data_IF_816642703498
#
_entry.id   IF_816642703498
#
_cell.length_a   1.000
_cell.length_b   1.000
_cell.length_c   1.000
_cell.angle_alpha   90.00
_cell.angle_beta   90.00
_cell.angle_gamma   90.00
#
_symmetry.space_group_name_H-M   'P 1'
#
loop_
_entity.id
_entity.type
_entity.pdbx_description
1 polymer ?
#
# COMPACT_ATOMS: atom_id res chain seq x y z
N UNK A 1 18.15 3.57 -1.24
CA UNK A 1 16.48 3.00 -1.51
C UNK A 1 16.17 4.13 -2.01
N UNK A 2 15.54 5.08 -1.26
CA UNK A 2 14.44 5.80 -1.89
C UNK A 2 14.78 6.25 -3.61
N UNK A 3 15.98 6.55 -3.85
CA UNK A 3 16.54 6.85 -5.23
C UNK A 3 17.06 5.66 -5.91
N UNK A 4 17.13 4.40 -6.08
CA UNK A 4 16.94 2.79 -6.31
C UNK A 4 15.80 2.64 -7.04
N UNK A 5 14.67 2.82 -6.08
CA UNK A 5 12.94 2.73 -5.78
C UNK A 5 12.85 3.65 -6.87
N UNK A 6 12.94 4.92 -6.79
CA UNK A 6 12.56 6.09 -8.16
C UNK A 6 13.37 5.91 -9.61
N UNK A 7 14.31 5.53 -9.49
CA UNK A 7 15.05 5.21 -10.96
C UNK A 7 14.05 3.80 -11.53
N UNK A 8 14.13 3.14 -10.74
CA UNK A 8 13.36 1.37 -11.31
C UNK A 8 11.29 1.85 -11.17
N UNK A 9 11.23 2.49 -11.01
CA UNK A 9 9.57 3.06 -11.23
C UNK A 9 9.99 3.78 -12.29
N UNK A 10 10.82 4.78 -12.40
CA UNK A 10 10.68 5.61 -13.92
C UNK A 10 11.47 4.48 -14.93
N UNK A 11 12.26 3.98 -14.99
CA UNK A 11 12.77 2.84 -15.80
C UNK A 11 11.17 2.07 -16.66
N UNK A 12 10.65 1.55 -15.55
CA UNK A 12 9.36 1.24 -15.77
C UNK A 12 8.15 1.61 -16.95
N UNK A 13 8.11 2.70 -16.26
CA UNK A 13 7.45 3.52 -17.23
C UNK A 13 7.50 4.21 -18.47
N UNK A 14 8.91 4.34 -18.54
CA UNK A 14 10.08 4.31 -19.93
C UNK A 14 10.24 3.28 -20.80
N UNK A 15 9.63 2.10 -20.02
CA UNK A 15 9.23 0.84 -21.19
C UNK A 15 7.90 0.54 -21.55
N UNK A 16 7.27 1.69 -21.28
CA UNK A 16 5.13 1.43 -21.74
C UNK A 16 4.76 0.72 -20.45
N UNK A 17 5.47 0.52 -19.37
CA UNK A 17 4.42 -0.09 -17.93
C UNK A 17 3.82 1.37 -17.56
N UNK A 18 2.34 0.92 -16.42
CA UNK A 18 2.03 1.67 -16.31
C UNK A 18 2.18 2.01 -14.97
N UNK A 19 2.88 2.06 -13.92
CA UNK A 19 2.89 1.76 -12.35
C UNK A 19 1.90 2.77 -11.89
N UNK A 20 1.12 2.12 -10.56
CA UNK A 20 0.98 3.30 -9.78
C UNK A 20 1.47 3.17 -7.58
N UNK A 21 1.93 3.94 -7.50
CA UNK A 21 2.72 3.69 -6.57
C UNK A 21 1.57 4.48 -5.25
N UNK A 22 1.56 3.03 -4.20
CA UNK A 22 0.66 3.78 -3.06
C UNK A 22 1.31 3.56 -1.55
N UNK A 23 1.53 4.45 -1.10
CA UNK A 23 2.59 4.36 0.07
C UNK A 23 1.97 4.54 1.16
N UNK A 24 2.59 3.84 2.39
CA UNK A 24 2.42 3.97 4.12
C UNK A 24 3.37 5.32 4.59
N UNK A 25 3.56 5.58 5.75
CA UNK A 25 4.07 6.18 6.65
C UNK A 25 4.04 6.23 8.01
N UNK A 26 3.70 4.74 8.35
CA UNK A 26 3.53 4.92 9.93
C UNK A 26 4.66 5.37 10.71
N UNK A 27 6.09 4.91 10.42
CA UNK A 27 7.19 6.08 11.42
C UNK A 27 7.07 6.97 11.53
N UNK A 28 6.83 7.62 10.35
CA UNK A 28 6.99 8.97 9.96
C UNK A 28 5.94 9.90 10.43
N UNK A 29 4.67 9.15 10.88
CA UNK A 29 3.21 9.52 11.13
C UNK A 29 3.70 9.34 12.91
N UNK A 30 3.91 8.36 13.21
CA UNK A 30 4.49 8.48 14.58
C UNK A 30 5.09 9.37 15.28
N UNK A 31 6.20 9.50 14.39
CA UNK A 31 7.18 10.84 15.06
C UNK A 31 6.86 12.05 14.82
N UNK A 32 6.13 12.13 13.90
CA UNK A 32 4.99 13.50 14.12
C UNK A 32 4.19 13.41 14.76
N UNK A 33 3.63 12.85 15.57
CA UNK A 33 2.51 12.41 16.49
C UNK A 33 3.36 13.01 18.19
N UNK A 34 4.34 12.28 17.95
CA UNK A 34 5.11 12.18 19.21
C UNK A 34 5.92 14.13 19.21
N UNK A 35 6.10 14.23 18.25
CA UNK A 35 6.92 15.99 18.35
C UNK A 35 5.78 16.47 18.68
N UNK A 36 4.49 16.31 18.28
CA UNK A 36 3.86 17.56 18.98
C UNK A 36 3.00 17.27 20.38
N UNK A 37 3.63 15.65 21.18
CA UNK A 37 3.24 15.56 21.84
C UNK A 37 1.57 14.78 22.77
N UNK A 38 1.50 14.32 20.92
CA UNK A 38 0.04 13.97 20.87
C UNK A 38 0.60 11.74 21.26
N UNK A 39 -0.08 11.42 22.00
CA UNK A 39 -0.17 9.94 22.34
C UNK A 39 -0.40 9.02 20.64
N UNK A 40 0.04 7.70 20.92
CA UNK A 40 0.36 6.74 19.67
C UNK A 40 0.00 5.42 20.16
N UNK A 41 -1.21 4.90 19.66
CA UNK A 41 -1.59 3.52 20.15
C UNK A 41 -1.64 2.68 18.79
N UNK A 42 -1.64 1.55 19.29
CA UNK A 42 -2.16 0.25 17.85
C UNK A 42 -2.95 -0.72 18.62
N UNK A 43 -3.53 -1.32 18.07
CA UNK A 43 -4.75 -1.83 18.37
C UNK A 43 -4.88 -3.32 16.87
N UNK A 44 -4.38 -4.60 17.02
CA UNK A 44 -3.70 -5.48 16.09
C UNK A 44 -3.26 -4.85 15.12
N UNK A 45 -2.70 -3.88 14.81
CA UNK A 45 -1.37 -3.46 13.68
C UNK A 45 -2.33 -2.04 13.40
N UNK A 46 -3.34 -1.68 13.53
CA UNK A 46 -4.08 -0.54 13.19
C UNK A 46 -3.68 0.70 14.45
N UNK A 47 -3.81 2.19 13.77
CA UNK A 47 -3.21 3.15 14.39
C UNK A 47 -4.74 3.57 15.43
N UNK A 48 -4.88 3.57 16.26
CA UNK A 48 -6.25 4.41 16.76
C UNK A 48 -5.96 5.74 16.48
N UNK A 49 -7.01 6.33 15.89
CA UNK A 49 -6.89 7.79 15.47
C UNK A 49 -7.64 8.86 15.82
N UNK A 50 -7.32 9.80 16.53
CA UNK A 50 -7.93 10.71 17.03
C UNK A 50 -8.50 11.71 15.85
N UNK A 51 -9.53 12.65 16.18
CA UNK A 51 -9.90 13.57 15.45
C UNK A 51 -8.17 15.19 15.15
N UNK A 52 -7.58 14.82 16.17
CA UNK A 52 -6.11 15.64 16.08
C UNK A 52 -5.67 14.79 15.45
N UNK A 53 -4.95 13.18 15.39
CA UNK A 53 -4.23 12.29 15.19
C UNK A 53 -5.02 11.82 13.46
N UNK A 54 -5.58 12.50 13.53
CA UNK A 54 -6.01 12.01 12.17
C UNK A 54 -5.38 13.16 10.88
N UNK A 55 -5.43 14.91 11.87
CA UNK A 55 -5.15 15.69 11.28
C UNK A 55 -3.18 15.58 11.00
N UNK A 56 -2.42 15.09 11.30
CA UNK A 56 -1.45 14.73 11.57
C UNK A 56 -1.15 13.87 10.59
N UNK A 57 -1.36 12.63 10.69
CA UNK A 57 -1.45 11.51 9.54
C UNK A 57 -2.35 12.32 8.41
N UNK A 58 -3.05 12.91 8.08
CA UNK A 58 -3.01 13.55 6.76
C UNK A 58 -2.26 14.70 6.12
N UNK A 59 -1.60 15.30 7.06
CA UNK A 59 -0.31 16.10 7.05
C UNK A 59 0.99 15.68 6.27
N UNK A 60 1.13 14.50 7.18
CA UNK A 60 1.98 13.95 6.80
C UNK A 60 2.21 12.81 5.68
N UNK A 61 1.17 11.71 5.46
CA UNK A 61 0.81 11.28 4.42
C UNK A 61 0.23 11.94 3.20
N UNK A 62 -0.32 12.49 2.72
CA UNK A 62 -1.11 13.45 1.73
C UNK A 62 0.05 14.74 1.50
N UNK A 63 0.75 15.52 2.84
CA UNK A 63 1.94 16.47 2.60
C UNK A 63 3.28 15.92 2.58
N UNK A 64 3.67 15.24 3.56
CA UNK A 64 5.44 15.13 3.19
C UNK A 64 5.88 14.23 2.65
N UNK A 65 5.61 13.16 2.93
CA UNK A 65 5.55 11.73 2.53
C UNK A 65 5.40 11.69 1.04
N UNK A 66 4.26 11.79 0.68
CA UNK A 66 3.37 11.86 -0.75
C UNK A 66 4.41 12.91 -1.88
N UNK A 67 4.97 14.79 -1.42
CA UNK A 67 5.41 15.06 -2.23
C UNK A 67 7.15 14.51 -2.28
N UNK A 68 7.58 14.08 -0.99
CA UNK A 68 8.99 13.27 -1.30
C UNK A 68 9.32 12.45 -2.19
N UNK A 69 8.02 11.43 -2.21
CA UNK A 69 8.21 10.48 -3.41
C UNK A 69 8.13 11.26 -4.65
N UNK A 70 7.04 12.15 -5.25
CA UNK A 70 7.11 12.98 -6.40
C UNK A 70 7.98 13.60 -6.75
N UNK A 71 8.78 14.30 -5.38
CA UNK A 71 10.31 14.64 -5.86
C UNK A 71 11.31 14.08 -6.14
N UNK A 72 11.27 12.52 -5.42
CA UNK A 72 12.37 12.14 -6.11
C UNK A 72 11.99 11.20 -7.57
N UNK A 73 10.74 10.68 -7.73
CA UNK A 73 10.46 10.50 -9.34
C UNK A 73 11.08 10.97 -10.38
N UNK A 74 10.50 12.61 -9.81
CA UNK A 74 10.60 13.66 -10.65
C UNK A 74 11.82 14.13 -11.17
N UNK A 75 12.62 13.89 -10.36
CA UNK A 75 13.97 14.34 -9.98
C UNK A 75 14.67 13.25 -10.93
N UNK A 76 14.44 12.13 -11.43
CA UNK A 76 14.62 11.11 -12.39
C UNK A 76 14.31 10.94 -13.73
N UNK A 77 13.27 12.22 -14.19
CA UNK A 77 12.77 12.41 -15.42
C UNK A 77 11.13 12.19 -15.36
N UNK A 78 10.58 10.89 -14.13
CA UNK A 78 9.38 10.73 -13.78
C UNK A 78 8.30 12.22 -13.96
N UNK A 79 7.02 11.60 -14.75
CA UNK A 79 5.67 13.04 -14.30
C UNK A 79 4.91 12.14 -13.09
N UNK A 80 5.06 12.57 -11.83
CA UNK A 80 4.60 12.16 -10.39
C UNK A 80 3.75 12.96 -10.09
N UNK A 81 2.35 12.46 -10.28
CA UNK A 81 1.49 13.19 -9.23
C UNK A 81 1.07 12.78 -8.32
N UNK A 82 1.16 13.20 -7.06
CA UNK A 82 0.76 13.07 -5.62
C UNK A 82 -1.07 13.31 -5.62
N UNK A 83 -1.68 12.48 -5.37
CA UNK A 83 -3.32 12.40 -4.93
C UNK A 83 -3.28 11.42 -3.65
N UNK A 84 -4.81 11.77 -2.75
CA UNK A 84 -5.34 10.94 -1.77
C UNK A 84 -6.66 10.17 -2.53
N UNK A 85 -7.35 9.39 -1.61
CA UNK A 85 -8.28 9.09 -2.04
C UNK A 85 -9.13 9.94 -1.87
N UNK A 86 -9.77 11.20 -1.18
CA UNK A 86 -10.07 12.24 -1.05
C UNK A 86 -10.49 12.76 -2.67
N UNK A 87 -9.23 12.82 -3.79
CA UNK A 87 -8.87 13.60 -4.65
C UNK A 87 -9.84 12.74 -5.52
N UNK A 88 -10.64 13.66 -6.15
CA UNK A 88 -11.80 12.89 -7.29
C UNK A 88 -12.59 11.45 -6.74
N UNK A 89 -12.72 11.97 -5.67
CA UNK A 89 -13.47 10.87 -4.98
C UNK A 89 -12.65 9.41 -5.07
N UNK A 90 -11.42 9.32 -5.31
CA UNK A 90 -10.50 8.31 -5.59
C UNK A 90 -11.22 6.93 -4.96
N UNK A 91 -11.17 7.34 -3.04
CA UNK A 91 -11.64 6.50 -2.53
C UNK A 91 -12.70 6.61 -1.39
N UNK A 92 -13.59 6.07 -1.92
CA UNK A 92 -15.06 5.87 -0.55
C UNK A 92 -14.80 5.16 0.65
N UNK A 93 -14.89 5.96 1.69
CA UNK A 93 -14.64 5.27 3.10
C UNK A 93 -15.85 5.04 4.10
N UNK A 94 -15.82 4.28 5.06
CA UNK A 94 -16.70 4.48 6.19
C UNK A 94 -15.99 4.00 7.35
N UNK A 95 -16.16 4.22 8.59
CA UNK A 95 -15.89 3.90 10.07
C UNK A 95 -15.57 2.42 9.84
N UNK A 96 -14.45 2.02 10.04
CA UNK A 96 -14.03 0.75 10.31
C UNK A 96 -14.37 0.34 12.25
N UNK A 97 -15.36 -0.61 12.16
CA UNK A 97 -15.72 -1.12 12.89
C UNK A 97 -14.27 -2.52 14.04
N UNK A 98 -14.27 -2.38 15.48
CA UNK A 98 -13.40 -3.93 15.42
C UNK A 98 -14.36 -4.45 16.28
N UNK A 99 -13.84 -5.78 16.18
CA UNK A 99 -14.69 -6.96 16.43
C UNK A 99 -14.62 -7.40 18.10
N UNK A 100 -13.88 -6.35 18.47
CA UNK A 100 -13.56 -6.44 20.33
C UNK A 100 -14.21 -4.90 20.96
N UNK A 101 -15.27 -4.49 20.25
CA UNK A 101 -16.25 -3.50 20.50
C UNK A 101 -15.14 -2.53 20.85
N UNK A 102 -13.89 -2.01 20.52
CA UNK A 102 -12.76 -0.93 20.93
C UNK A 102 -13.05 -0.08 19.28
N UNK A 103 -13.14 1.10 19.88
CA UNK A 103 -13.56 2.34 18.94
C UNK A 103 -11.95 3.20 18.65
N UNK A 104 -11.53 2.33 17.08
CA UNK A 104 -10.47 2.76 16.51
C UNK A 104 -10.69 4.13 16.27
N UNK A 105 -11.88 5.56 16.42
CA UNK A 105 -11.71 6.58 16.18
C UNK A 105 -11.87 7.01 14.45
N UNK A 106 -11.12 7.68 14.08
CA UNK A 106 -11.46 7.67 12.50
C UNK A 106 -10.24 7.12 11.18
N UNK A 107 -9.96 5.50 11.79
CA UNK A 107 -10.08 4.27 10.78
C UNK A 107 -10.66 4.17 10.22
N UNK A 108 -10.28 3.85 8.83
CA UNK A 108 -11.57 3.61 7.78
C UNK A 108 -11.32 2.46 6.89
N UNK A 109 -12.57 2.08 6.55
CA UNK A 109 -12.85 1.07 5.76
C UNK A 109 -12.90 1.01 4.14
N UNK A 110 -12.84 0.18 3.39
CA UNK A 110 -13.07 1.03 2.07
C UNK A 110 -14.30 0.40 1.57
N UNK A 111 -15.80 1.49 1.21
CA UNK A 111 -16.38 0.95 0.81
C UNK A 111 -16.85 0.84 -1.09
N UNK A 112 -16.26 1.77 -2.00
CA UNK A 112 -15.52 1.74 -2.98
C UNK A 112 -14.49 1.97 -3.52
N UNK A 113 -13.96 1.96 -4.82
CA UNK A 113 -12.85 2.86 -5.46
C UNK A 113 -13.49 3.16 -6.91
N UNK A 114 -13.32 4.62 -6.98
CA UNK A 114 -13.65 5.04 -8.13
C UNK A 114 -12.13 5.12 -9.08
N UNK A 115 -12.20 4.46 -9.84
CA UNK A 115 -10.67 4.64 -10.62
C UNK A 115 -10.67 5.88 -11.96
N UNK A 116 -11.36 6.22 -11.87
CA UNK A 116 -11.64 6.95 -13.35
C UNK A 116 -10.24 8.26 -13.24
N UNK A 117 -10.01 8.71 -12.00
CA UNK A 117 -8.74 9.74 -11.79
C UNK A 117 -7.71 8.70 -12.49
N UNK A 118 -7.47 7.72 -11.96
CA UNK A 118 -5.96 6.75 -11.97
C UNK A 118 -5.92 6.63 -13.56
N UNK A 119 -6.99 6.13 -14.70
CA UNK A 119 -7.04 6.07 -15.71
C UNK A 119 -6.85 7.46 -16.88
N UNK A 120 -7.49 8.55 -16.44
CA UNK A 120 -7.15 9.90 -16.52
C UNK A 120 -5.62 10.32 -16.87
N UNK A 121 -5.23 10.06 -15.41
CA UNK A 121 -3.72 10.03 -14.92
C UNK A 121 -2.62 9.06 -15.67
N UNK A 122 -2.83 8.40 -15.82
CA UNK A 122 -1.94 7.10 -16.67
C UNK A 122 -2.38 7.11 -18.21
N UNK A 123 -3.29 7.72 -18.78
CA UNK A 123 -3.78 7.75 -20.48
C UNK A 123 -2.76 9.12 -20.97
N UNK A 124 -2.86 9.95 -19.79
CA UNK A 124 -1.12 11.34 -20.08
C UNK A 124 -0.13 10.54 -19.52
N UNK A 125 0.37 9.56 -19.59
CA UNK A 125 1.83 9.16 -18.82
C UNK A 125 2.25 9.99 -17.63
N UNK A 126 1.36 10.28 -16.91
CA UNK A 126 1.40 10.30 -15.35
C UNK A 126 1.77 9.25 -14.35
N UNK A 127 2.18 9.29 -13.43
CA UNK A 127 3.29 8.35 -12.50
C UNK A 127 1.73 8.81 -11.18
N UNK A 128 0.84 8.01 -11.07
CA UNK A 128 0.22 8.53 -9.82
C UNK A 128 0.66 8.06 -8.40
N UNK A 129 1.06 8.94 -7.73
CA UNK A 129 0.96 8.35 -6.04
C UNK A 129 0.00 8.30 -4.82
N UNK A 130 -0.23 7.39 -4.31
CA UNK A 130 -1.72 7.63 -3.43
C UNK A 130 -1.35 7.48 -2.06
N UNK A 131 -1.95 8.86 -0.92
CA UNK A 131 -1.79 8.58 -0.30
C UNK A 131 -2.56 7.62 0.21
N UNK A 132 -2.56 6.93 1.74
CA UNK A 132 -3.58 6.44 2.37
C UNK A 132 -4.82 6.70 2.94
N UNK A 133 -5.78 8.19 2.84
CA UNK A 133 -6.50 8.54 2.99
C UNK A 133 -8.18 8.59 2.24
N UNK A 134 -9.19 8.41 2.98
CA UNK A 134 -10.21 8.13 2.12
C UNK A 134 -10.85 9.56 2.67
N UNK A 135 -12.54 9.67 2.27
CA UNK A 135 -13.80 10.07 2.49
C UNK A 135 -14.74 9.44 2.69
N UNK A 136 -15.44 10.21 4.01
CA UNK A 136 -16.69 9.39 3.86
C UNK A 136 -17.95 9.78 2.86
N UNK A 137 -19.20 9.49 3.15
CA UNK A 137 -20.23 10.18 2.46
C UNK A 137 -20.50 11.47 3.00
N UNK A 138 -20.20 11.34 4.85
CA UNK A 138 -20.84 12.08 5.20
C UNK A 138 -19.70 13.22 5.64
N UNK A 139 -18.70 13.69 5.01
CA UNK A 139 -17.71 14.18 4.65
C UNK A 139 -16.24 13.97 5.50
N UNK A 140 -16.30 13.12 6.09
CA UNK A 140 -15.41 13.22 7.04
C UNK A 140 -14.11 12.49 6.08
N UNK A 141 -13.17 12.75 6.79
CA UNK A 141 -11.95 11.89 6.48
C UNK A 141 -11.52 10.56 7.24
N UNK A 142 -11.29 9.69 6.46
CA UNK A 142 -10.00 8.14 7.39
C UNK A 142 -9.26 7.98 7.15
N UNK A 143 -8.29 7.27 7.94
CA UNK A 143 -6.38 7.09 7.44
C UNK A 143 -6.84 5.39 7.26
N UNK A 144 -6.22 5.06 6.27
CA UNK A 144 -6.69 3.60 5.81
C UNK A 144 -5.47 2.95 5.91
N UNK A 145 -5.30 1.74 5.98
CA UNK A 145 -4.01 0.69 6.28
C UNK A 145 -3.73 0.94 4.48
N UNK A 146 -2.32 1.09 4.03
CA UNK A 146 -2.16 1.24 2.82
C UNK A 146 -2.21 0.18 1.97
N UNK A 147 -1.74 -1.24 2.43
CA UNK A 147 -1.86 -2.45 2.21
C UNK A 147 -3.54 -2.64 1.49
N UNK A 148 -4.10 -2.36 2.57
CA UNK A 148 -5.62 -2.41 1.83
C UNK A 148 -6.06 -1.52 0.78
N UNK A 149 -5.47 -0.07 0.90
CA UNK A 149 -5.95 0.26 -0.51
C UNK A 149 -5.14 -0.23 -1.82
N UNK A 150 -4.29 -0.45 -1.24
CA UNK A 150 -2.86 -0.95 -2.66
C UNK A 150 -4.18 -2.15 -3.50
N UNK A 151 -4.25 -2.95 -2.36
CA UNK A 151 -5.34 -4.07 -2.93
C UNK A 151 -6.83 -3.80 -3.59
N UNK A 152 -7.24 -2.97 -3.27
CA UNK A 152 -8.43 -2.17 -3.69
C UNK A 152 -8.32 -1.64 -4.89
N UNK A 153 -7.17 -0.65 -5.62
CA UNK A 153 -6.96 0.49 -6.10
C UNK A 153 -6.46 -0.86 -7.60
N UNK A 154 -5.66 -2.11 -7.05
CA UNK A 154 -4.86 -2.94 -8.16
C UNK A 154 -6.63 -3.40 -8.53
N UNK A 155 -7.40 -3.64 -8.13
CA UNK A 155 -8.90 -4.45 -8.24
C UNK A 155 -9.43 -3.70 -9.06
N UNK A 156 -9.86 -2.24 -8.82
CA UNK A 156 -10.15 -1.69 -9.19
C UNK A 156 -9.71 -0.86 -10.94
N UNK A 157 -8.64 -1.07 -10.91
CA UNK A 157 -8.07 -0.47 -12.13
C UNK A 157 -7.17 -1.99 -13.10
N UNK A 158 -7.90 -3.36 -12.72
CA UNK A 158 -7.97 -4.08 -13.50
C UNK A 158 -6.23 -4.47 -13.96
N UNK A 159 -5.14 -4.41 -12.54
CA UNK A 159 -4.23 -4.47 -12.62
C UNK A 159 -3.49 -5.40 -13.10
N UNK A 160 -2.72 -5.79 -13.88
CA UNK A 160 -1.57 -7.23 -14.20
C UNK A 160 -0.70 -7.99 -12.40
N UNK A 161 -0.44 -7.01 -12.09
CA UNK A 161 0.40 -7.52 -11.29
C UNK A 161 0.23 -6.17 -9.95
N UNK A 162 0.09 -6.87 -8.57
CA UNK A 162 0.84 -5.94 -7.29
C UNK A 162 1.84 -6.72 -6.56
N UNK A 163 2.60 -5.37 -6.21
CA UNK A 163 3.99 -5.73 -5.49
C UNK A 163 3.73 -5.03 -4.31
N UNK A 164 3.62 -5.88 -3.00
CA UNK A 164 4.50 -5.17 -1.52
C UNK A 164 5.33 -5.28 -1.17
N UNK A 165 5.82 -3.91 -1.09
CA UNK A 165 7.43 -4.16 -0.35
C UNK A 165 7.04 -3.93 0.94
N UNK A 166 7.91 -4.55 1.11
CA UNK A 166 8.72 -4.72 2.89
C UNK A 166 10.04 -4.90 3.72
N UNK A 167 10.13 -4.66 4.77
CA UNK A 167 12.07 -4.51 5.20
C UNK A 167 12.44 -6.45 5.15
N UNK A 168 11.60 -7.07 5.06
CA UNK A 168 11.26 -8.69 5.00
C UNK A 168 11.51 -9.76 3.36
N UNK A 169 12.21 -10.54 3.62
CA UNK A 169 12.62 -11.23 1.98
C UNK A 169 11.19 -11.64 1.49
N UNK A 170 10.25 -11.77 2.35
CA UNK A 170 9.21 -12.60 1.84
C UNK A 170 8.49 -12.99 2.94
N UNK A 171 7.65 -14.07 2.63
CA UNK A 171 7.20 -15.34 3.57
C UNK A 171 8.01 -16.40 3.76
N UNK A 172 8.35 -16.34 4.91
CA UNK A 172 8.58 -17.72 5.46
C UNK A 172 8.45 -18.78 5.80
N UNK A 173 8.68 -20.16 5.99
CA UNK A 173 8.56 -21.41 6.09
C UNK A 173 9.61 -21.96 6.61
N UNK A 174 9.74 -22.77 7.97
CA UNK A 174 10.82 -22.90 9.35
C UNK A 174 12.27 -22.20 8.91
N UNK A 175 12.23 -21.15 8.41
CA UNK A 175 13.40 -20.04 8.37
C UNK A 175 13.22 -19.74 6.78
N UNK A 176 13.20 -20.46 5.89
CA UNK A 176 13.41 -20.64 4.17
C UNK A 176 12.17 -20.04 4.00
N UNK A 177 12.75 -18.96 2.73
CA UNK A 177 11.74 -18.27 1.84
C UNK A 177 10.60 -19.38 0.96
N UNK A 178 9.42 -19.10 0.82
CA UNK A 178 8.39 -19.64 0.21
C UNK A 178 8.60 -18.86 -1.48
N UNK A 179 9.14 -19.26 -2.18
CA UNK A 179 9.04 -18.41 -3.56
C UNK A 179 7.69 -18.22 -4.13
N UNK A 180 6.84 -19.41 -4.37
CA UNK A 180 5.66 -19.28 -4.48
C UNK A 180 4.76 -20.10 -3.60
N UNK A 181 3.66 -19.69 -3.73
CA UNK A 181 2.61 -20.06 -2.80
C UNK A 181 0.84 -20.23 -3.57
N UNK A 182 0.23 -21.21 -3.99
CA UNK A 182 -1.77 -20.58 -4.31
C UNK A 182 -1.80 -20.07 -2.82
N UNK A 183 -3.50 -18.83 -3.41
CA UNK A 183 -4.11 -18.70 -2.28
C UNK A 183 -5.02 -19.35 -1.23
N UNK A 184 -5.34 -20.54 -1.57
CA UNK A 184 -5.62 -21.56 -0.35
C UNK A 184 -4.49 -22.32 0.47
N UNK A 185 -3.30 -22.34 -0.11
CA UNK A 185 -2.14 -22.39 0.84
C UNK A 185 -1.91 -21.45 1.92
N UNK A 186 -2.01 -19.97 1.44
CA UNK A 186 -1.59 -19.07 2.10
C UNK A 186 -2.78 -18.98 3.26
N UNK A 187 -3.99 -19.15 2.69
CA UNK A 187 -4.62 -19.06 3.90
C UNK A 187 -4.77 -20.01 4.82
N UNK A 188 -4.54 -21.22 4.90
CA UNK A 188 -4.30 -22.53 5.55
C UNK A 188 -2.81 -21.93 6.46
N UNK A 189 -2.19 -21.44 6.30
CA UNK A 189 -1.31 -20.79 6.88
C UNK A 189 -1.65 -19.65 8.16
N UNK A 190 -2.26 -18.92 7.30
CA UNK A 190 -2.59 -17.81 8.37
C UNK A 190 -3.74 -18.62 9.46
N UNK A 191 -4.73 -19.64 8.63
CA UNK A 191 -5.43 -19.87 10.00
C UNK A 191 -4.55 -21.11 11.19
N UNK A 192 -3.45 -21.30 10.82
CA UNK A 192 -2.53 -22.52 11.47
C UNK A 192 -1.38 -21.58 12.13
N UNK A 193 -1.73 -19.92 12.12
CA UNK A 193 -0.61 -18.75 12.31
C UNK A 193 0.82 -19.40 12.09
N UNK A 194 1.11 -19.39 11.48
CA UNK A 194 2.58 -19.46 10.51
C UNK A 194 2.46 -18.35 9.90
N UNK A 195 1.52 -17.78 9.55
CA UNK A 195 1.62 -16.22 9.18
C UNK A 195 1.67 -15.42 10.02
N UNK A 196 2.16 -14.19 10.74
CA UNK A 196 1.46 -13.51 11.51
C UNK A 196 2.15 -11.94 11.50
N UNK A 197 1.68 -11.55 12.92
CA UNK A 197 1.93 -10.03 12.94
C UNK A 197 1.98 -9.15 11.72
N UNK A 198 2.82 -8.18 11.62
CA UNK A 198 2.79 -7.41 10.28
C UNK A 198 2.92 -7.91 9.02
N UNK A 199 2.86 -9.51 9.01
CA UNK A 199 2.85 -9.94 7.34
C UNK A 199 1.95 -10.58 7.26
N UNK A 200 0.82 -10.30 8.31
CA UNK A 200 -0.79 -11.14 8.04
C UNK A 200 -1.55 -10.42 7.09
N UNK A 201 -1.16 -8.83 7.74
CA UNK A 201 -1.93 -7.60 6.94
C UNK A 201 -1.18 -7.57 5.45
N UNK A 202 -0.36 -8.07 4.65
CA UNK A 202 0.06 -8.20 3.58
C UNK A 202 -0.54 -9.23 2.81
N UNK A 203 -0.43 -10.36 3.41
CA UNK A 203 -0.86 -11.53 2.37
C UNK A 203 -2.05 -11.61 2.81
N UNK A 204 -3.20 -11.02 3.68
CA UNK A 204 -4.33 -11.04 3.28
C UNK A 204 -4.83 -10.06 1.89
N UNK A 205 -4.05 -8.51 1.78
CA UNK A 205 -4.22 -7.92 0.81
C UNK A 205 -3.54 -8.39 -0.73
N UNK A 206 -2.48 -9.01 -0.44
CA UNK A 206 -2.88 -10.40 -1.63
C UNK A 206 -3.69 -10.92 -2.14
N UNK A 207 -4.34 -11.84 -1.01
CA UNK A 207 -5.09 -12.65 -0.89
C UNK A 207 -6.18 -12.00 -1.82
N UNK A 208 -6.81 -10.93 -1.32
CA UNK A 208 -7.70 -10.14 -1.64
C UNK A 208 -7.57 -10.08 -3.28
N UNK A 209 -6.07 -9.38 -3.63
CA UNK A 209 -5.98 -8.97 -4.84
C UNK A 209 -5.86 -9.95 -6.15
N UNK A 210 -5.46 -11.27 -5.98
CA UNK A 210 -5.90 -12.71 -6.39
C UNK A 210 -6.40 -12.91 -6.56
N UNK A 211 -7.78 -13.21 -5.65
CA UNK A 211 -9.13 -13.81 -5.84
C UNK A 211 -9.98 -12.87 -6.38
N UNK A 212 -10.21 -11.26 -6.31
CA UNK A 212 -10.39 -10.18 -7.25
C UNK A 212 -10.06 -9.94 -8.48
N UNK A 213 -9.19 -10.88 -9.46
CA UNK A 213 -8.83 -10.93 -10.41
C UNK A 213 -7.30 -10.36 -10.69
N UNK A 214 -6.62 -9.96 -10.05
CA UNK A 214 -5.21 -9.54 -10.32
C UNK A 214 -4.05 -10.65 -10.48
N UNK A 215 -3.75 -10.82 -11.68
CA UNK A 215 -3.08 -12.26 -11.76
C UNK A 215 -1.87 -12.88 -11.31
N UNK A 216 -1.29 -12.08 -10.57
CA UNK A 216 -0.12 -12.30 -9.05
C UNK A 216 -0.38 -11.21 -8.32
N UNK A 217 0.40 -11.50 -6.86
CA UNK A 217 0.29 -10.67 -5.82
C UNK A 217 1.82 -11.02 -5.50
N UNK A 218 2.92 -9.95 -4.97
CA UNK A 218 4.23 -10.48 -4.89
C UNK A 218 4.56 -9.50 -3.17
N UNK A 219 5.48 -10.47 -2.85
CA UNK A 219 5.74 -9.73 -1.01
C UNK A 219 7.31 -9.16 -1.47
N UNK A 220 7.78 -8.62 -1.52
CA UNK A 220 9.73 -8.34 -1.83
C UNK A 220 10.19 -7.32 -0.75
N UNK A 221 11.66 -7.88 -0.58
CA UNK A 221 12.36 -6.96 0.09
C UNK A 221 12.59 -5.40 -0.38
N UNK A 222 11.98 -4.32 -0.04
CA UNK A 222 12.30 -3.02 -0.50
C UNK A 222 13.58 -2.78 -0.03
N UNK A 223 14.61 -2.99 0.79
CA UNK A 223 15.07 -2.71 1.79
C UNK A 223 16.78 -2.66 0.89
N UNK A 224 16.78 -3.94 -0.52
CA UNK A 224 17.30 -4.13 -1.77
C UNK A 224 17.20 -3.06 -2.57
N UNK A 225 18.21 -2.99 -3.03
CA UNK A 225 18.52 -1.43 -4.22
C UNK A 225 17.90 -2.43 -5.70
N UNK A 226 17.22 -2.08 -6.49
CA UNK A 226 16.35 -2.49 -7.73
C UNK A 226 15.21 -3.55 -7.54
N UNK A 227 15.08 -3.85 -6.14
CA UNK A 227 14.44 -4.82 -5.70
C UNK A 227 12.94 -5.03 -6.95
N UNK A 228 12.56 -3.96 -7.29
CA UNK A 228 11.41 -4.15 -8.11
C UNK A 228 12.04 -4.36 -9.74
N UNK A 229 12.82 -4.24 -10.48
CA UNK A 229 13.39 -4.85 -11.41
C UNK A 229 14.11 -6.21 -11.29
N UNK A 230 14.35 -6.59 -10.17
CA UNK A 230 15.17 -7.85 -9.99
C UNK A 230 13.80 -9.04 -9.52
N UNK A 231 12.59 -8.32 -9.27
CA UNK A 231 11.52 -9.46 -9.26
C UNK A 231 10.71 -9.14 -10.28
N UNK A 232 10.62 -7.97 -11.32
CA UNK A 232 10.01 -8.59 -12.65
C UNK A 232 10.76 -9.07 -13.55
N UNK A 233 12.13 -8.82 -13.72
CA UNK A 233 13.01 -9.29 -15.12
C UNK A 233 13.86 -10.27 -14.62
N UNK A 234 14.10 -11.07 -13.80
CA UNK A 234 14.49 -12.71 -13.34
C UNK A 234 13.66 -13.42 -12.80
N UNK A 235 13.96 -14.51 -13.63
CA UNK A 235 13.02 -15.55 -13.88
C UNK A 235 12.56 -16.35 -12.55
N UNK A 236 12.95 -15.80 -11.49
CA UNK A 236 12.80 -16.63 -10.03
C UNK A 236 11.67 -15.50 -9.27
N UNK A 237 12.44 -14.56 -9.47
CA UNK A 237 11.96 -12.81 -8.61
C UNK A 237 12.77 -12.87 -7.30
N UNK A 238 12.89 -12.11 -6.85
CA UNK A 238 13.44 -12.14 -5.16
C UNK A 238 12.41 -12.53 -4.28
N UNK A 239 11.20 -12.59 -4.36
CA UNK A 239 10.60 -12.60 -3.13
C UNK A 239 9.36 -13.62 -3.07
N UNK A 240 8.31 -13.67 -2.90
CA UNK A 240 7.60 -14.24 -2.37
C UNK A 240 6.33 -14.07 -3.45
N UNK A 241 5.72 -14.59 -3.83
CA UNK A 241 4.56 -14.88 -5.11
C UNK A 241 3.78 -15.38 -4.93
N UNK A 242 2.38 -15.20 -4.65
CA UNK A 242 1.12 -15.41 -4.52
C UNK A 242 0.07 -15.59 -5.51
N UNK A 243 -0.68 -16.72 -6.24
CA UNK A 243 -1.54 -16.74 -7.35
C UNK A 243 -2.63 -17.56 -6.84
N UNK A 244 -3.96 -17.36 -7.41
CA UNK A 244 -4.90 -18.24 -7.04
C UNK A 244 -4.95 -19.30 -6.98
#
# INVERSE_FOLDING_TARGET
LKRSFAQDIVLLQSLGMLPVIVHGGGPEVSHAMENLGQEVSFIDGLRVTSSENLKVAEMVLSGTINKEIITNLNTFGGKAVGVSGKDGLLIEAYKKEHNGGVDLGYVGEIKSVNPELLHVLLSKDFLPVVSPIGLGEDGITYNINADTIASHIAVSINAYKIIFMTDVDGVKKDGELIEQFSSDLAESMIKKNLISGGMRPKVNACLYSVRNGVQSAQIINGTVEHSVIAELFTDKGIGTKIIL
#
